data_IF_149159933919
#
_entry.id   IF_149159933919
#
_cell.length_a   1.000
_cell.length_b   1.000
_cell.length_c   1.000
_cell.angle_alpha   90.00
_cell.angle_beta   90.00
_cell.angle_gamma   90.00
#
_symmetry.space_group_name_H-M   'P 1'
#
loop_
_entity.id
_entity.type
_entity.pdbx_description
1 polymer ?
#
# COMPACT_ATOMS: atom_id res chain seq x y z
N UNK A 1 16.47 12.62 -15.21
CA UNK A 1 15.59 13.29 -15.69
C UNK A 1 14.20 13.55 -14.40
N UNK A 2 14.71 13.23 -13.32
CA UNK A 2 13.62 13.50 -12.17
C UNK A 2 13.93 15.00 -12.50
N UNK A 3 12.74 15.39 -11.53
CA UNK A 3 12.64 16.60 -10.83
C UNK A 3 12.30 18.09 -12.19
N UNK A 4 12.02 17.97 -12.98
CA UNK A 4 12.27 18.74 -14.61
C UNK A 4 10.91 18.59 -15.13
N UNK A 5 10.20 19.66 -15.86
CA UNK A 5 9.36 19.77 -16.45
C UNK A 5 8.91 18.46 -17.16
N UNK A 6 9.70 18.20 -18.40
CA UNK A 6 9.33 16.76 -19.03
C UNK A 6 9.06 15.17 -17.96
N UNK A 7 9.97 15.76 -17.35
CA UNK A 7 9.69 14.00 -15.92
C UNK A 7 8.40 14.42 -15.55
N UNK A 8 7.64 15.39 -14.83
CA UNK A 8 6.37 15.40 -14.46
C UNK A 8 5.06 14.96 -15.17
N UNK A 9 5.67 15.97 -16.51
CA UNK A 9 4.58 15.56 -17.31
C UNK A 9 4.33 14.32 -18.01
N UNK A 10 5.47 13.69 -18.66
CA UNK A 10 5.77 12.45 -18.43
C UNK A 10 4.84 10.84 -17.48
N UNK A 11 5.48 11.24 -16.37
CA UNK A 11 4.94 10.48 -15.32
C UNK A 11 3.57 10.74 -14.94
N UNK A 12 3.07 11.51 -14.95
CA UNK A 12 1.21 11.97 -15.15
C UNK A 12 0.63 11.71 -16.47
N UNK A 13 1.03 12.17 -17.24
CA UNK A 13 0.73 11.31 -18.18
C UNK A 13 0.50 9.91 -18.36
N UNK A 14 1.91 8.91 -17.92
CA UNK A 14 1.58 7.56 -17.58
C UNK A 14 0.84 7.50 -16.75
N UNK A 15 0.83 7.75 -15.36
CA UNK A 15 -0.22 7.50 -14.61
C UNK A 15 -1.67 7.62 -14.96
N UNK A 16 -1.83 9.15 -15.98
CA UNK A 16 -3.32 8.94 -16.61
C UNK A 16 -3.37 7.68 -17.83
N UNK A 17 -2.98 7.59 -18.28
CA UNK A 17 -3.07 6.78 -19.61
C UNK A 17 -3.43 5.33 -18.87
N UNK A 18 -2.80 4.56 -18.01
CA UNK A 18 -2.98 3.56 -16.79
C UNK A 18 -4.11 3.32 -17.09
N UNK A 19 -4.60 4.61 -15.92
CA UNK A 19 -5.97 4.86 -15.50
C UNK A 19 -7.02 4.28 -16.50
N UNK A 20 -6.76 5.15 -17.10
CA UNK A 20 -7.72 5.41 -18.82
C UNK A 20 -8.14 3.72 -19.09
N UNK A 21 -7.00 3.08 -19.47
CA UNK A 21 -6.65 1.55 -19.33
C UNK A 21 -7.94 0.64 -18.55
N UNK A 22 -7.70 1.16 -17.73
CA UNK A 22 -7.96 0.33 -16.61
C UNK A 22 -9.70 0.56 -16.33
N UNK A 23 -9.85 2.07 -16.54
CA UNK A 23 -11.19 2.35 -16.71
C UNK A 23 -11.58 1.62 -17.84
N UNK A 24 -11.44 1.75 -19.51
CA UNK A 24 -12.16 1.30 -20.58
C UNK A 24 -12.28 -0.34 -20.26
N UNK A 25 -11.24 -1.22 -19.89
CA UNK A 25 -11.50 -2.53 -19.25
C UNK A 25 -12.96 -2.26 -18.39
N UNK A 26 -12.52 -1.86 -17.53
CA UNK A 26 -13.64 -2.37 -16.22
C UNK A 26 -15.46 -1.73 -17.33
N UNK A 27 -15.60 -0.78 -17.78
CA UNK A 27 -16.73 -0.07 -18.36
C UNK A 27 -16.66 -1.51 -19.58
N UNK A 28 -15.99 -2.18 -20.17
CA UNK A 28 -16.27 -2.78 -21.46
C UNK A 28 -16.99 -4.42 -20.55
N UNK A 29 -15.96 -4.90 -19.19
CA UNK A 29 -16.74 -5.72 -18.85
C UNK A 29 -18.00 -5.47 -18.15
N UNK A 30 -18.61 -4.35 -17.66
CA UNK A 30 -19.88 -4.14 -17.26
C UNK A 30 -21.11 -3.51 -17.90
N UNK A 31 -20.24 -3.82 -19.76
CA UNK A 31 -21.80 -4.03 -20.48
C UNK A 31 -22.45 -4.91 -20.50
N UNK A 32 -21.32 -6.08 -20.12
CA UNK A 32 -22.15 -7.77 -19.76
C UNK A 32 -22.59 -8.06 -18.24
N UNK A 33 -21.48 -7.47 -17.69
CA UNK A 33 -22.35 -7.75 -16.17
C UNK A 33 -22.32 -6.47 -14.95
N UNK A 34 -23.15 -5.32 -14.86
CA UNK A 34 -23.40 -3.89 -14.42
C UNK A 34 -23.19 -4.43 -12.91
N UNK A 35 -22.86 -5.63 -12.79
CA UNK A 35 -22.46 -5.66 -11.19
C UNK A 35 -21.22 -6.27 -10.67
N UNK A 36 -20.35 -6.22 -11.57
CA UNK A 36 -18.77 -6.66 -11.67
C UNK A 36 -18.28 -6.05 -10.85
N UNK A 37 -17.69 -6.29 -9.83
CA UNK A 37 -16.61 -5.68 -8.85
C UNK A 37 -15.15 -6.27 -9.73
N UNK A 38 -14.60 -4.91 -10.09
CA UNK A 38 -13.44 -5.14 -10.31
C UNK A 38 -12.07 -4.71 -9.16
N UNK A 39 -11.08 -5.52 -9.19
CA UNK A 39 -10.17 -5.61 -8.73
C UNK A 39 -9.08 -5.33 -9.97
N UNK A 40 -7.21 -4.97 -8.88
CA UNK A 40 -6.32 -4.92 -9.73
C UNK A 40 -5.24 -6.26 -9.35
N UNK A 41 -4.64 -6.66 -9.38
CA UNK A 41 -3.57 -7.36 -8.71
C UNK A 41 -2.22 -5.77 -8.56
N UNK A 42 -2.23 -5.18 -8.18
CA UNK A 42 -1.37 -3.73 -7.98
C UNK A 42 -0.35 -3.83 -6.65
N UNK A 43 0.68 -3.96 -7.31
CA UNK A 43 2.00 -4.04 -6.39
C UNK A 43 2.23 -2.59 -5.42
N UNK A 44 1.62 -2.77 -4.16
CA UNK A 44 1.79 -1.40 -3.32
C UNK A 44 3.44 -1.13 -3.14
N UNK A 45 4.06 -1.92 -3.24
CA UNK A 45 5.72 -1.30 -3.82
C UNK A 45 6.06 -0.02 -4.20
N UNK A 46 4.91 -0.25 -5.22
CA UNK A 46 5.32 0.86 -6.53
C UNK A 46 4.86 2.42 -5.75
N UNK A 47 4.26 2.18 -4.47
CA UNK A 47 4.11 3.49 -3.72
C UNK A 47 4.87 3.37 -2.78
N UNK A 48 4.67 2.42 -1.54
CA UNK A 48 5.62 2.24 -0.64
C UNK A 48 7.09 2.75 -0.77
N UNK A 49 7.74 2.28 -1.67
CA UNK A 49 8.74 2.35 -2.17
C UNK A 49 9.65 3.84 -2.85
N UNK A 50 10.02 4.28 -3.38
CA UNK A 50 10.82 5.56 -4.47
C UNK A 50 10.28 5.56 -6.19
N UNK A 51 9.56 4.34 -6.14
CA UNK A 51 9.26 4.44 -7.44
C UNK A 51 7.63 4.52 -7.84
N UNK A 52 7.03 5.57 -7.35
CA UNK A 52 5.52 6.41 -7.91
C UNK A 52 5.45 6.55 -9.30
N UNK A 53 6.99 6.75 -9.45
CA UNK A 53 6.64 7.69 -11.25
C UNK A 53 7.11 6.95 -12.03
N UNK A 54 7.74 6.10 -12.23
CA UNK A 54 8.01 5.00 -13.33
C UNK A 54 7.54 3.89 -13.89
N UNK A 55 6.26 3.87 -13.30
CA UNK A 55 5.44 2.40 -13.45
C UNK A 55 4.02 2.63 -14.20
N UNK A 56 3.62 3.79 -13.67
CA UNK A 56 2.05 3.83 -14.27
C UNK A 56 0.84 4.01 -13.32
N UNK A 57 1.68 3.62 -12.22
CA UNK A 57 0.61 3.21 -11.06
C UNK A 57 -0.21 4.39 -10.47
N UNK A 58 -1.10 4.65 -10.39
CA UNK A 58 -1.17 5.50 -9.36
C UNK A 58 -2.38 5.02 -8.21
N UNK A 59 -1.50 4.52 -7.38
CA UNK A 59 -2.28 3.43 -5.91
C UNK A 59 -3.49 4.24 -5.44
N UNK A 60 -3.64 5.33 -5.63
CA UNK A 60 -4.93 6.03 -4.50
C UNK A 60 -6.10 6.18 -5.98
N UNK A 61 -5.91 6.66 -7.48
CA UNK A 61 -7.16 6.62 -8.41
C UNK A 61 -7.08 4.80 -9.03
N UNK A 62 -5.89 4.13 -8.63
CA UNK A 62 -6.72 2.78 -9.37
C UNK A 62 -7.49 2.40 -7.74
N UNK A 63 -7.10 2.57 -6.47
CA UNK A 63 -8.04 2.17 -5.11
C UNK A 63 -9.60 2.85 -5.56
N UNK A 64 -9.56 3.98 -6.08
CA UNK A 64 -10.69 4.45 -6.45
C UNK A 64 -11.84 3.76 -7.47
N UNK A 65 -10.99 3.52 -8.44
CA UNK A 65 -11.20 3.25 -9.59
C UNK A 65 -11.92 1.83 -9.61
N UNK A 66 -11.41 0.98 -8.53
CA UNK A 66 -11.73 -0.41 -8.08
C UNK A 66 -13.27 -0.31 -7.37
N UNK A 67 -13.51 -1.76 -6.79
CA UNK A 67 -14.69 -1.90 -6.31
C UNK A 67 -14.20 -3.26 -4.69
N UNK A 68 -12.94 -3.78 -5.09
CA UNK A 68 -12.16 -4.27 -4.29
C UNK A 68 -10.51 -3.76 -4.45
N UNK A 69 -10.29 -3.62 -2.96
CA UNK A 69 -8.85 -3.35 -2.88
C UNK A 69 -8.08 -4.70 -3.72
N UNK A 70 -7.60 -4.90 -4.94
CA UNK A 70 -6.62 -5.75 -5.25
C UNK A 70 -5.13 -5.37 -5.47
N UNK A 71 -4.67 -6.31 -4.16
CA UNK A 71 -3.18 -6.30 -4.21
C UNK A 71 -2.44 -7.55 -4.15
N UNK A 72 -0.69 -7.46 -4.34
CA UNK A 72 -0.34 -8.66 -4.02
C UNK A 72 1.06 -8.01 -2.61
N UNK A 73 0.58 -7.20 -1.95
CA UNK A 73 1.62 -7.08 -1.39
C UNK A 73 2.47 -8.10 -0.28
N UNK A 74 3.48 -7.31 -0.26
CA UNK A 74 4.64 -8.36 1.04
C UNK A 74 5.04 -7.83 2.26
N UNK A 75 5.74 -9.14 2.87
CA UNK A 75 6.36 -8.39 3.77
C UNK A 75 7.60 -10.03 3.70
N UNK A 76 8.67 -8.94 4.38
CA UNK A 76 9.97 -9.57 4.12
C UNK A 76 10.46 -10.78 5.78
N UNK A 77 10.27 -11.85 6.07
CA UNK A 77 10.81 -12.55 6.81
C UNK A 77 12.67 -12.45 6.57
N UNK A 78 13.21 -12.41 5.60
CA UNK A 78 14.51 -12.36 5.36
C UNK A 78 15.03 -11.37 4.13
N UNK A 79 15.95 -11.16 3.59
CA UNK A 79 16.67 -10.39 2.80
C UNK A 79 17.58 -11.63 2.22
N UNK A 80 17.28 -12.34 1.40
CA UNK A 80 18.87 -13.35 0.85
C UNK A 80 19.49 -12.83 -0.59
N UNK A 81 19.15 -11.39 -0.87
CA UNK A 81 20.27 -10.94 -2.09
C UNK A 81 21.49 -10.46 -0.79
N UNK A 82 22.62 -9.92 -1.36
CA UNK A 82 23.68 -9.18 -1.06
C UNK A 82 23.66 -7.87 -0.45
N UNK A 83 23.67 -7.78 0.51
CA UNK A 83 23.19 -6.75 1.54
C UNK A 83 22.79 -6.89 2.69
N UNK A 84 22.58 -5.98 3.72
CA UNK A 84 21.45 -6.04 4.64
C UNK A 84 20.32 -4.65 4.42
N UNK A 85 19.07 -5.29 4.52
CA UNK A 85 18.15 -4.13 4.55
C UNK A 85 18.16 -3.81 5.74
N UNK A 86 17.44 -2.38 5.78
CA UNK A 86 18.03 -1.16 6.93
C UNK A 86 16.67 -1.37 7.83
N UNK A 87 15.64 -2.06 7.90
CA UNK A 87 14.80 -2.92 8.64
C UNK A 87 15.12 -4.51 9.66
N UNK A 88 16.59 -4.78 9.05
CA UNK A 88 17.13 -6.18 9.51
C UNK A 88 17.82 -5.71 10.97
N UNK A 89 18.04 -4.85 11.35
CA UNK A 89 18.63 -4.45 12.30
C UNK A 89 17.86 -3.75 13.40
N UNK A 90 16.28 -3.68 13.20
CA UNK A 90 15.48 -2.89 14.19
C UNK A 90 14.24 -4.14 14.68
N UNK A 91 13.74 -4.75 13.13
CA UNK A 91 12.60 -5.29 13.16
C UNK A 91 12.38 -6.72 12.82
N UNK A 92 12.21 -8.11 13.66
CA UNK A 92 11.90 -9.08 13.01
C UNK A 92 11.32 -9.40 11.37
N UNK A 93 10.83 -8.63 11.32
CA UNK A 93 10.90 -8.61 9.49
C UNK A 93 10.63 -7.27 8.41
N UNK A 94 10.41 -7.15 7.05
CA UNK A 94 10.47 -5.92 6.87
C UNK A 94 8.84 -6.06 6.58
N UNK A 95 8.50 -4.78 7.27
CA UNK A 95 6.82 -4.22 7.58
C UNK A 95 6.40 -3.27 6.63
N UNK A 96 7.23 -2.34 6.16
CA UNK A 96 7.16 -0.86 5.47
C UNK A 96 6.12 -1.42 4.32
N UNK A 97 6.01 -2.46 3.41
CA UNK A 97 5.35 -2.32 2.21
C UNK A 97 3.66 -2.49 3.17
N UNK A 98 3.95 -3.62 3.86
CA UNK A 98 1.92 -4.31 4.75
C UNK A 98 1.67 -2.88 5.20
N UNK A 99 2.41 -2.22 6.20
CA UNK A 99 1.82 -1.52 6.90
C UNK A 99 1.70 0.15 6.44
N UNK A 100 2.52 0.67 6.20
CA UNK A 100 2.26 1.92 5.16
C UNK A 100 1.11 1.82 3.64
N UNK A 101 1.45 0.63 3.01
CA UNK A 101 0.53 0.24 2.10
C UNK A 101 -1.09 -0.09 2.49
N UNK A 102 -1.46 -0.60 3.40
CA UNK A 102 -2.62 -1.07 4.04
C UNK A 102 -3.30 0.58 4.47
N UNK A 103 -2.17 1.00 5.30
CA UNK A 103 -2.91 2.42 6.04
C UNK A 103 -3.46 3.46 4.49
N UNK A 104 -2.37 3.32 3.59
CA UNK A 104 -3.01 4.04 2.60
C UNK A 104 -4.00 3.79 1.83
N UNK A 105 -4.20 2.47 1.35
CA UNK A 105 -5.54 1.71 0.76
C UNK A 105 -6.94 2.10 1.55
N UNK A 106 -6.46 2.07 2.95
CA UNK A 106 -7.98 2.03 4.17
C UNK A 106 -7.47 3.65 4.28
N UNK A 107 -7.41 4.74 4.02
CA UNK A 107 -7.52 6.05 4.02
C UNK A 107 -8.06 6.38 2.52
N UNK A 108 -7.61 6.12 1.98
CA UNK A 108 -8.60 6.38 0.68
C UNK A 108 -9.73 5.38 0.90
N UNK A 109 -9.92 4.35 0.77
CA UNK A 109 -11.47 3.94 0.64
C UNK A 109 -11.45 3.24 2.13
N UNK A 110 -12.01 3.58 3.33
CA UNK A 110 -11.55 2.87 4.36
C UNK A 110 -13.11 1.61 4.54
N UNK A 111 -14.11 1.82 3.52
CA UNK A 111 -15.04 0.69 4.01
C UNK A 111 -15.04 -0.22 2.79
N UNK A 112 -14.00 -0.23 1.31
CA UNK A 112 -13.66 -1.35 1.01
C UNK A 112 -12.90 -2.61 1.42
N UNK A 113 -13.58 -3.85 0.75
CA UNK A 113 -12.78 -5.15 0.80
C UNK A 113 -11.57 -4.87 0.55
N UNK A 114 -10.31 -5.38 1.27
CA UNK A 114 -9.26 -5.59 0.65
C UNK A 114 -8.92 -7.29 0.49
N UNK A 115 -8.65 -7.40 -0.85
CA UNK A 115 -8.25 -8.53 -1.33
C UNK A 115 -6.48 -8.74 -1.75
N UNK A 116 -5.81 -9.20 -0.98
CA UNK A 116 -4.74 -9.24 -1.47
C UNK A 116 -4.49 -10.80 -2.08
N UNK A 117 -4.56 -10.78 -3.84
CA UNK A 117 -4.98 -11.89 -4.51
C UNK A 117 -3.18 -12.71 -5.12
N UNK A 118 -2.57 -12.27 -4.56
CA UNK A 118 -1.28 -12.96 -4.68
C UNK A 118 -0.36 -12.85 -3.30
N UNK A 119 -0.22 -12.87 -1.95
CA UNK A 119 -0.25 -12.38 -0.94
C UNK A 119 1.65 -13.31 -0.95
N UNK A 120 2.38 -12.26 -1.20
CA UNK A 120 4.07 -12.23 -1.00
C UNK A 120 4.30 -12.40 0.81
N UNK A 121 3.65 -12.80 2.08
CA UNK A 121 3.90 -12.65 3.29
C UNK A 121 4.67 -13.42 3.65
N UNK A 122 4.47 -15.11 2.96
CA UNK A 122 5.29 -15.88 3.32
C UNK A 122 6.61 -16.02 2.52
N UNK A 123 6.62 -15.46 1.29
CA UNK A 123 7.72 -15.69 0.04
C UNK A 123 8.12 -14.69 -0.71
N UNK A 124 9.24 -14.52 -1.04
CA UNK A 124 9.26 -13.64 -2.22
C UNK A 124 10.61 -14.28 -3.60
N UNK A 125 10.86 -13.71 -4.74
CA UNK A 125 12.24 -14.09 -4.88
C UNK A 125 13.36 -13.73 -4.03
N UNK A 126 13.16 -12.93 -3.21
CA UNK A 126 14.50 -12.26 -2.38
C UNK A 126 13.78 -12.49 -1.14
N UNK A 127 13.35 -13.27 -0.44
CA UNK A 127 12.23 -13.86 0.82
C UNK A 127 12.39 -15.21 0.93
N UNK A 128 13.64 -16.19 1.59
CA UNK A 128 13.46 -17.42 1.28
C UNK A 128 13.98 -17.93 2.75
N UNK A 129 13.07 -18.96 3.64
CA UNK A 129 14.00 -19.73 4.67
C UNK A 129 13.56 -21.41 5.00
N UNK A 130 14.07 -22.15 4.78
CA UNK A 130 13.44 -23.62 4.83
C UNK A 130 12.57 -23.73 5.96
N UNK A 131 13.71 -22.68 7.67
CA UNK A 131 13.68 -23.33 8.79
C UNK A 131 12.76 -21.92 9.37
N UNK A 132 12.18 -21.17 8.23
CA UNK A 132 11.06 -19.97 8.87
C UNK A 132 9.81 -20.33 10.12
N UNK A 133 10.10 -19.60 11.30
CA UNK A 133 9.72 -19.83 12.02
C UNK A 133 7.90 -19.63 12.30
N UNK A 134 7.26 -20.77 12.40
CA UNK A 134 5.69 -20.36 12.20
C UNK A 134 5.48 -18.89 13.10
N UNK A 135 5.90 -18.57 13.81
CA UNK A 135 5.37 -17.27 15.14
C UNK A 135 5.55 -16.50 14.53
N UNK A 136 6.28 -16.20 13.00
CA UNK A 136 6.38 -15.27 11.72
C UNK A 136 4.88 -15.11 11.08
N UNK A 137 4.70 -16.57 10.67
CA UNK A 137 3.03 -16.41 9.84
C UNK A 137 2.12 -15.98 10.39
N UNK A 138 2.36 -16.02 12.05
CA UNK A 138 0.84 -15.99 13.05
C UNK A 138 1.24 -14.16 12.75
N UNK A 139 2.34 -13.75 12.97
CA UNK A 139 2.60 -12.19 13.29
C UNK A 139 1.95 -11.54 12.06
N UNK A 140 2.61 -11.79 10.97
CA UNK A 140 2.54 -11.51 9.77
C UNK A 140 0.97 -11.20 9.60
N UNK A 141 0.33 -12.36 9.11
CA UNK A 141 -1.23 -12.52 8.53
C UNK A 141 -2.16 -12.21 10.03
N UNK A 142 -1.97 -11.66 10.85
CA UNK A 142 -2.32 -10.90 11.81
C UNK A 142 -2.21 -9.70 11.90
N UNK A 143 -1.45 -9.22 11.48
CA UNK A 143 -1.01 -7.65 11.38
C UNK A 143 -1.69 -7.02 9.52
N UNK A 144 -1.20 -7.96 9.54
CA UNK A 144 -2.11 -8.24 7.80
C UNK A 144 -3.35 -7.55 8.16
N UNK A 145 -4.61 -8.54 8.70
CA UNK A 145 -5.41 -8.55 8.89
C UNK A 145 -6.55 -7.72 9.87
N UNK A 146 -5.30 -7.17 10.87
CA UNK A 146 -6.00 -5.89 11.37
C UNK A 146 -5.58 -4.72 11.08
N UNK A 147 -4.77 -4.63 10.24
CA UNK A 147 -4.68 -3.42 8.84
C UNK A 147 -5.69 -3.70 8.23
N UNK A 148 -6.68 -4.47 7.57
CA UNK A 148 -7.46 -4.27 6.69
C UNK A 148 -7.69 -5.29 5.42
N UNK A 149 -6.57 -6.49 6.03
CA UNK A 149 -6.52 -7.60 4.95
C UNK A 149 -8.22 -8.74 5.13
N UNK A 150 -9.23 -8.58 3.76
CA UNK A 150 -9.91 -9.52 4.42
C UNK A 150 -9.96 -10.67 3.68
N UNK A 151 -9.40 -10.66 2.50
CA UNK A 151 -9.03 -12.05 1.92
C UNK A 151 -7.50 -12.05 1.63
N UNK A 152 -7.01 -13.46 1.01
CA UNK A 152 -5.81 -13.18 0.41
C UNK A 152 -5.86 -14.65 -0.15
N UNK A 153 -4.90 -14.92 -1.32
CA UNK A 153 -4.39 -15.87 -2.08
C UNK A 153 -3.08 -16.26 -1.91
N UNK A 154 -2.72 -16.44 -1.08
CA UNK A 154 -1.37 -16.60 -0.92
C UNK A 154 -0.57 -17.67 -2.21
N UNK A 155 0.77 -16.71 -2.59
CA UNK A 155 1.55 -17.47 -3.14
C UNK A 155 2.85 -18.52 -2.40
N UNK A 156 2.43 -19.48 -2.28
CA UNK A 156 1.39 -20.16 -3.65
C UNK A 156 1.60 -21.68 -3.38
N UNK A 157 0.72 -22.67 -4.49
CA UNK A 157 0.96 -23.90 -4.31
C UNK A 157 0.93 -24.85 -5.69
N UNK A 158 1.52 -24.60 -6.20
CA UNK A 158 2.17 -25.60 -7.39
C UNK A 158 2.23 -26.94 -7.36
N UNK A 159 1.91 -27.92 -6.02
CA UNK A 159 2.40 -29.24 -6.14
C UNK A 159 0.90 -29.51 -6.34
N UNK A 160 0.85 -31.04 -7.03
CA UNK A 160 -0.26 -31.61 -7.45
C UNK A 160 -0.90 -32.29 -6.49
N UNK A 161 -1.91 -33.36 -6.39
CA UNK A 161 -2.37 -34.01 -5.31
C UNK A 161 -1.52 -35.48 -4.68
N UNK A 162 -0.62 -35.42 -5.81
CA UNK A 162 0.10 -36.68 -5.64
C UNK A 162 1.48 -36.13 -5.21
N UNK A 163 1.98 -34.64 -4.71
CA UNK A 163 2.67 -33.85 -4.53
C UNK A 163 4.14 -33.55 -5.87
N UNK A 164 3.55 -33.90 -6.68
CA UNK A 164 4.61 -33.91 -7.91
C UNK A 164 4.12 -32.29 -8.21
N UNK A 165 5.43 -31.94 -9.29
CA UNK A 165 4.73 -30.76 -9.77
C UNK A 165 4.74 -30.52 -11.34
N UNK A 166 3.94 -29.57 -12.06
CA UNK A 166 4.10 -29.95 -13.13
C UNK A 166 5.41 -30.00 -14.19
N UNK A 167 4.69 -31.08 -15.25
CA UNK A 167 6.21 -31.05 -16.22
C UNK A 167 6.64 -29.87 -16.94
N UNK A 168 7.80 -30.13 -16.49
CA UNK A 168 9.13 -28.98 -17.11
C UNK A 168 8.83 -27.63 -16.03
N UNK A 169 8.56 -27.87 -14.92
CA UNK A 169 8.42 -26.98 -14.10
C UNK A 169 9.51 -26.09 -13.69
N UNK A 170 9.17 -25.01 -13.94
CA UNK A 170 10.56 -24.30 -14.33
C UNK A 170 10.11 -22.87 -13.36
N UNK A 171 10.77 -22.72 -11.83
CA UNK A 171 10.70 -22.01 -10.88
C UNK A 171 11.84 -21.93 -10.24
N UNK A 172 11.69 -20.73 -9.82
CA UNK A 172 13.25 -20.35 -9.37
C UNK A 172 12.72 -19.36 -7.42
N UNK A 173 11.22 -20.14 -7.03
CA UNK A 173 10.77 -20.06 -6.26
C UNK A 173 10.25 -20.93 -4.76
N UNK A 174 10.40 -22.28 -5.98
CA UNK A 174 9.72 -23.38 -5.13
C UNK A 174 10.53 -24.05 -3.50
N UNK A 175 11.89 -23.57 -4.01
CA UNK A 175 12.57 -24.95 -3.14
C UNK A 175 12.47 -23.56 -1.59
N UNK A 176 12.70 -23.79 -0.57
CA UNK A 176 12.36 -23.82 0.66
C UNK A 176 10.88 -22.15 1.02
N UNK A 177 10.32 -22.44 0.11
CA UNK A 177 8.74 -21.74 0.06
C UNK A 177 7.82 -23.15 1.21
N UNK A 178 6.25 -22.32 1.25
CA UNK A 178 5.23 -23.10 1.82
C UNK A 178 5.27 -24.64 1.95
N UNK A 179 5.17 -24.75 0.06
CA UNK A 179 5.43 -26.06 -0.40
C UNK A 179 6.24 -26.96 0.41
N UNK A 180 7.30 -26.21 1.45
CA UNK A 180 8.61 -27.45 2.04
C UNK A 180 8.15 -27.65 3.25
N UNK A 181 7.11 -26.62 3.85
CA UNK A 181 7.05 -26.49 5.60
C UNK A 181 5.77 -26.65 6.03
N UNK A 182 5.55 -27.29 6.47
CA UNK A 182 4.13 -28.12 6.59
C UNK A 182 3.41 -26.98 8.01
N UNK A 183 4.29 -26.59 9.07
CA UNK A 183 4.31 -26.22 9.87
C UNK A 183 3.85 -24.49 9.70
N UNK A 184 4.42 -24.11 8.60
CA UNK A 184 4.25 -22.81 8.50
C UNK A 184 2.64 -22.38 7.52
N UNK A 185 2.32 -23.64 6.46
CA UNK A 185 1.08 -23.43 5.66
C UNK A 185 -0.19 -24.07 7.22
N UNK A 186 0.49 -24.83 8.35
CA UNK A 186 -0.76 -24.72 8.89
C UNK A 186 -0.96 -23.78 9.90
N UNK A 187 0.16 -22.96 10.18
CA UNK A 187 -0.01 -22.00 11.01
C UNK A 187 -0.56 -20.69 10.53
N UNK A 188 -1.14 -20.68 9.06
CA UNK A 188 -1.48 -19.48 8.35
C UNK A 188 -2.78 -19.76 8.58
N UNK A 189 -3.10 -20.79 8.41
CA UNK A 189 -4.68 -21.06 8.35
C UNK A 189 -5.46 -21.26 9.84
N UNK A 190 -4.65 -22.04 10.96
CA UNK A 190 -4.53 -21.73 12.43
C UNK A 190 -4.71 -20.04 12.83
N UNK A 191 -3.90 -19.03 12.33
CA UNK A 191 -4.36 -17.67 12.54
C UNK A 191 -5.39 -17.36 11.62
N UNK A 192 -5.99 -17.76 10.50
CA UNK A 192 -7.20 -17.14 9.72
C UNK A 192 -8.15 -17.71 10.72
N UNK A 193 -8.26 -18.99 11.83
CA UNK A 193 -9.22 -19.75 12.25
C UNK A 193 -9.62 -18.61 13.38
N UNK A 194 -8.17 -18.57 14.28
CA UNK A 194 -8.23 -17.46 15.62
C UNK A 194 -8.71 -16.04 14.85
N UNK A 195 -8.48 -15.23 13.90
CA UNK A 195 -9.10 -14.23 13.75
C UNK A 195 -10.72 -14.41 13.10
N UNK A 196 -11.02 -15.47 12.32
CA UNK A 196 -12.58 -15.62 12.44
C UNK A 196 -13.28 -15.43 13.75
N UNK A 197 -12.58 -16.30 15.06
CA UNK A 197 -13.17 -16.39 15.91
C UNK A 197 -13.68 -15.05 17.10
N UNK A 198 -12.51 -13.88 16.09
CA UNK A 198 -12.89 -12.64 16.60
C UNK A 198 -12.65 -12.12 15.99
N UNK A 199 -13.70 -12.42 14.91
CA UNK A 199 -13.96 -11.38 13.74
C UNK A 199 -14.63 -9.87 13.67
N UNK A 200 -15.51 -9.94 14.68
CA UNK A 200 -16.09 -8.65 15.39
C UNK A 200 -15.05 -7.52 15.48
N UNK A 201 -14.01 -7.94 17.00
CA UNK A 201 -13.21 -6.99 17.27
C UNK A 201 -11.75 -7.01 16.01
N UNK A 202 -11.24 -7.81 15.28
CA UNK A 202 -10.25 -7.00 14.38
C UNK A 202 -10.99 -6.19 13.49
N UNK A 203 -12.72 -6.37 13.19
CA UNK A 203 -13.37 -5.47 11.83
C UNK A 203 -13.28 -4.52 12.25
N UNK A 204 -13.26 -4.11 13.97
CA UNK A 204 -13.62 -2.74 14.72
C UNK A 204 -12.22 -2.43 14.67
N UNK A 205 -10.87 -2.96 14.82
CA UNK A 205 -9.56 -2.25 14.94
C UNK A 205 -9.77 -1.89 13.19
N UNK A 206 -9.56 -2.64 11.94
CA UNK A 206 -10.12 -2.37 10.88
C UNK A 206 -10.69 -0.71 10.44
N UNK A 207 -11.38 -0.30 11.51
CA UNK A 207 -12.73 0.62 10.95
C UNK A 207 -12.13 1.92 12.26
N UNK A 208 -11.02 1.55 13.39
CA UNK A 208 -10.69 2.18 14.16
C UNK A 208 -10.04 3.98 13.43
N UNK A 209 -10.75 4.70 13.88
CA UNK A 209 -10.55 6.45 13.41
C UNK A 209 -9.03 6.43 13.41
N UNK A 210 -8.77 7.16 12.17
CA UNK A 210 -7.19 7.29 11.99
C UNK A 210 -7.06 8.81 12.28
N UNK A 211 -6.70 9.35 13.81
CA UNK A 211 -6.83 10.95 13.40
C UNK A 211 -5.57 11.60 13.30
N UNK A 212 -4.71 10.79 13.44
CA UNK A 212 -3.38 11.56 12.85
C UNK A 212 -3.28 11.10 11.07
N UNK A 213 -3.45 12.15 10.43
CA UNK A 213 -3.06 12.04 8.77
C UNK A 213 -1.64 12.28 8.23
N UNK A 214 -1.34 11.91 7.56
CA UNK A 214 0.32 12.06 6.94
C UNK A 214 -0.25 12.31 6.02
N UNK A 215 0.56 13.81 5.19
CA UNK A 215 -0.11 14.52 3.93
C UNK A 215 0.91 13.42 2.42
N UNK A 216 0.51 13.02 1.35
CA UNK A 216 0.80 12.12 0.40
C UNK A 216 0.79 13.46 -0.64
N UNK A 217 1.85 13.40 -1.17
CA UNK A 217 1.41 14.68 -2.46
C UNK A 217 2.54 13.77 -3.78
N UNK A 218 1.22 13.63 -4.67
CA UNK A 218 2.24 13.05 -5.79
C UNK A 218 3.10 13.85 -6.62
N UNK A 219 3.05 15.33 -6.68
CA UNK A 219 3.56 15.82 -7.05
C UNK A 219 5.11 15.92 -6.20
N UNK A 220 5.40 16.06 -5.25
CA UNK A 220 6.91 15.45 -4.20
C UNK A 220 7.34 14.43 -4.40
N UNK A 221 6.38 13.22 -4.72
CA UNK A 221 6.72 11.49 -5.03
C UNK A 221 7.37 11.54 -6.33
N UNK A 222 7.18 12.52 -7.31
CA UNK A 222 6.99 12.43 -8.65
C UNK A 222 8.74 13.12 -8.71
N UNK A 223 8.76 13.86 -8.28
CA UNK A 223 10.09 15.11 -8.33
C UNK A 223 10.98 14.54 -7.62
N UNK A 224 11.34 14.02 -6.41
CA UNK A 224 12.03 13.62 -4.81
C UNK A 224 12.27 12.21 -4.98
N UNK A 225 13.48 11.75 -5.32
CA UNK A 225 13.58 10.07 -5.30
C UNK A 225 13.98 9.65 -3.96
N UNK A 226 13.60 10.38 -2.76
CA UNK A 226 13.69 9.69 -1.65
C UNK A 226 12.55 10.35 -0.85
N UNK A 227 11.63 10.85 -1.21
CA UNK A 227 10.04 11.17 -0.85
C UNK A 227 9.43 10.89 0.40
N UNK A 228 9.63 8.90 -0.36
CA UNK A 228 9.00 7.74 0.26
C UNK A 228 9.67 7.33 1.69
N UNK A 229 11.12 7.66 1.20
CA UNK A 229 11.95 6.87 2.62
C UNK A 229 12.01 8.00 4.19
N UNK A 230 11.33 9.33 3.13
CA UNK A 230 11.19 10.59 4.20
C UNK A 230 10.36 10.39 4.35
N UNK A 231 8.93 10.14 4.32
CA UNK A 231 7.52 10.17 4.38
C UNK A 231 7.36 9.11 5.92
N UNK A 232 8.52 8.04 4.83
CA UNK A 232 8.10 6.39 6.05
C UNK A 232 8.70 6.79 7.49
N UNK A 233 10.10 7.46 7.38
CA UNK A 233 10.66 7.50 8.90
C UNK A 233 9.75 8.98 9.72
N UNK A 234 8.54 9.70 9.14
CA UNK A 234 7.62 9.85 9.67
C UNK A 234 6.60 9.37 10.69
N UNK A 235 6.43 8.32 9.44
CA UNK A 235 5.28 7.39 9.68
C UNK A 235 5.90 6.24 10.87
N UNK A 236 7.20 5.70 10.92
CA UNK A 236 7.61 4.81 11.69
C UNK A 236 7.63 5.35 13.17
N UNK A 237 8.12 6.84 13.24
CA UNK A 237 7.98 7.81 14.28
C UNK A 237 6.83 7.87 15.36
N UNK A 238 5.81 7.24 14.08
CA UNK A 238 4.47 7.67 15.34
C UNK A 238 3.83 6.76 15.45
N UNK A 239 4.06 5.08 14.43
CA UNK A 239 3.52 4.24 14.45
C UNK A 239 3.44 3.26 15.97
N UNK A 240 4.22 3.23 16.56
CA UNK A 240 4.62 2.96 17.83
C UNK A 240 3.60 3.23 19.10
N UNK A 241 2.97 4.44 18.90
CA UNK A 241 2.47 5.38 19.97
C UNK A 241 1.39 5.20 20.35
N UNK A 242 0.60 3.31 19.59
CA UNK A 242 -0.73 3.29 20.09
C UNK A 242 -2.23 4.12 19.42
N UNK A 243 -1.88 4.81 18.82
CA UNK A 243 -2.86 5.61 17.23
C UNK A 243 -2.46 5.35 16.07
N UNK A 244 -3.67 4.90 15.71
CA UNK A 244 -3.84 4.36 14.38
C UNK A 244 -3.64 5.81 13.11
N UNK A 245 -2.37 5.49 12.65
CA UNK A 245 -2.28 6.26 11.26
C UNK A 245 -2.92 6.16 10.23
N UNK A 246 -2.82 7.23 9.28
CA UNK A 246 -3.77 7.12 7.80
C UNK A 246 -3.00 8.66 7.14
N UNK A 247 -3.52 8.62 6.00
CA UNK A 247 -2.88 9.18 5.38
C UNK A 247 -3.93 10.50 4.32
N UNK A 248 -3.57 11.55 4.05
CA UNK A 248 -4.30 13.14 3.58
C UNK A 248 -3.77 13.44 2.32
N UNK A 249 -4.65 13.41 1.15
CA UNK A 249 -4.08 13.76 -0.17
C UNK A 249 -4.94 14.83 -0.33
N UNK A 250 -4.67 15.60 -1.63
CA UNK A 250 -6.01 16.29 -2.08
C UNK A 250 -7.40 16.01 -2.17
N UNK A 251 -7.54 14.94 -2.92
CA UNK A 251 -8.52 14.30 -2.88
C UNK A 251 -9.34 13.27 -1.65
N UNK A 252 -8.65 12.84 -0.45
CA UNK A 252 -8.83 12.44 0.52
C UNK A 252 -9.72 13.78 1.17
N UNK A 253 -9.20 14.71 1.45
CA UNK A 253 -9.23 16.04 2.02
C UNK A 253 -10.93 16.49 1.37
N UNK A 254 -11.11 16.58 -0.34
CA UNK A 254 -11.99 17.07 -0.65
C UNK A 254 -13.09 16.30 -0.78
N UNK A 255 -12.56 14.73 -0.53
CA UNK A 255 -14.01 13.70 0.03
C UNK A 255 -14.46 13.50 0.51
N UNK A 256 -14.01 13.43 1.98
CA UNK A 256 -13.87 12.72 3.35
C UNK A 256 -14.02 13.56 3.95
N UNK A 257 -15.53 13.22 5.01
CA UNK A 257 -15.37 14.70 6.54
C UNK A 257 -14.30 14.63 7.09
N UNK A 258 -14.16 16.19 7.50
CA UNK A 258 -12.78 16.59 7.78
C UNK A 258 -12.88 16.38 9.22
N UNK A 259 -13.89 15.69 10.43
CA UNK A 259 -13.74 15.21 11.52
C UNK A 259 -13.55 13.91 11.33
N UNK A 260 -13.11 12.75 10.38
CA UNK A 260 -12.99 11.60 10.00
C UNK A 260 -10.89 12.01 11.05
N UNK A 261 -10.50 13.06 11.23
CA UNK A 261 -9.12 13.45 11.45
C UNK A 261 -9.15 14.46 12.59
N UNK A 262 -8.47 14.56 13.28
CA UNK A 262 -7.67 15.45 14.30
C UNK A 262 -6.47 16.92 13.62
N UNK A 263 -5.57 15.89 13.08
CA UNK A 263 -4.50 16.56 12.60
C UNK A 263 -3.74 16.08 10.92
N UNK A 264 -3.54 17.24 10.36
CA UNK A 264 -2.58 16.73 8.87
C UNK A 264 -1.10 16.99 9.18
N UNK A 265 -0.38 15.98 9.41
CA UNK A 265 1.41 16.00 9.09
C UNK A 265 1.47 16.61 8.03
N UNK A 266 2.74 17.33 7.93
CA UNK A 266 3.36 17.69 6.23
C UNK A 266 4.57 18.02 6.56
N UNK A 267 5.37 16.89 6.05
CA UNK A 267 6.88 17.06 6.36
C UNK A 267 7.23 16.74 5.02
N UNK A 268 8.72 16.92 4.89
CA UNK A 268 9.51 17.26 3.44
C UNK A 268 9.22 17.40 2.16
N UNK A 269 7.79 18.09 2.14
CA UNK A 269 6.65 17.70 1.12
C UNK A 269 7.00 19.22 0.19
N UNK A 270 8.12 19.34 -0.51
CA UNK A 270 8.48 20.52 -0.43
C UNK A 270 7.50 21.58 -1.84
N UNK A 271 7.44 20.14 -3.01
CA UNK A 271 6.90 20.48 -4.23
C UNK A 271 5.50 20.06 -4.25
N UNK A 272 4.27 20.83 -4.62
CA UNK A 272 2.78 20.73 -4.26
C UNK A 272 2.40 21.33 -5.54
N UNK A 273 1.20 20.93 -6.29
CA UNK A 273 0.24 21.87 -6.93
C UNK A 273 -0.37 22.76 -6.41
N UNK A 274 -0.94 23.61 -6.72
CA UNK A 274 -1.93 25.17 -6.46
C UNK A 274 -3.14 24.41 -5.57
N UNK A 275 -3.68 23.36 -6.02
CA UNK A 275 -4.78 22.56 -5.86
C UNK A 275 -4.57 21.68 -4.76
N UNK A 276 -3.18 21.27 -4.33
CA UNK A 276 -3.03 20.25 -3.28
C UNK A 276 -2.94 21.37 -2.16
N UNK A 277 -2.35 22.39 -2.50
CA UNK A 277 -2.28 23.96 -1.35
C UNK A 277 -3.72 24.40 -1.44
N UNK A 278 -4.52 24.51 -2.13
CA UNK A 278 -5.78 25.07 -2.00
C UNK A 278 -6.62 23.92 -0.90
N UNK A 279 -6.57 22.72 -1.31
CA UNK A 279 -7.43 21.65 -0.54
C UNK A 279 -6.60 21.79 1.19
N UNK A 280 -5.25 21.97 0.98
CA UNK A 280 -4.86 22.31 2.34
C UNK A 280 -5.34 23.31 3.53
N UNK A 281 -5.45 24.35 2.34
CA UNK A 281 -5.74 25.89 3.40
C UNK A 281 -7.45 26.03 3.21
N UNK A 282 -8.10 24.69 2.32
CA UNK A 282 -9.48 24.92 3.02
C UNK A 282 -10.03 23.60 4.29
N UNK A 283 -9.15 22.76 4.31
CA UNK A 283 -9.07 22.25 5.51
C UNK A 283 -8.82 23.35 6.68
N UNK A 284 -7.83 24.22 6.59
CA UNK A 284 -7.55 24.77 7.89
C UNK A 284 -8.46 25.92 8.18
N UNK A 285 -8.85 26.83 6.72
CA UNK A 285 -10.04 27.89 7.01
C UNK A 285 -11.49 27.31 7.24
N UNK A 286 -11.56 25.91 7.56
CA UNK A 286 -12.36 24.90 8.48
C UNK A 286 -12.44 24.47 9.80
N UNK A 287 -10.81 24.73 10.33
CA UNK A 287 -10.91 24.58 11.62
C UNK A 287 -9.82 23.37 11.63
N UNK A 288 -9.70 22.88 10.60
CA UNK A 288 -8.40 22.05 10.76
C UNK A 288 -7.32 22.27 11.31
N UNK A 289 -6.37 21.50 11.74
CA UNK A 289 -4.84 21.81 12.12
C UNK A 289 -3.89 20.81 11.24
N UNK A 290 -3.15 21.71 10.83
CA UNK A 290 -2.08 21.20 9.98
C UNK A 290 -0.59 22.01 11.00
N UNK A 291 0.00 20.60 10.67
CA UNK A 291 1.54 20.61 11.45
C UNK A 291 2.62 20.50 10.48
N UNK A 292 3.37 21.50 10.44
CA UNK A 292 4.53 21.55 9.20
C UNK A 292 5.62 21.66 9.57
N UNK A 293 6.35 20.86 8.54
CA UNK A 293 8.12 21.57 8.55
C UNK A 293 8.49 22.38 8.20
N UNK A 294 9.34 23.18 8.11
CA UNK A 294 9.96 24.61 7.68
C UNK A 294 10.50 24.40 6.49
N UNK A 295 10.34 23.31 5.81
CA UNK A 295 10.54 22.40 4.46
C UNK A 295 9.60 22.91 3.60
N UNK A 296 8.18 22.20 4.03
CA UNK A 296 7.47 22.10 3.12
C UNK A 296 6.40 23.08 2.39
N UNK A 297 5.86 22.80 1.38
CA UNK A 297 4.48 23.97 0.75
C UNK A 297 5.33 24.89 -0.10
N UNK A 298 6.95 24.92 -0.30
CA UNK A 298 7.70 26.22 -0.45
C UNK A 298 7.63 26.20 -1.60
N UNK A 299 7.41 25.30 -2.78
CA UNK A 299 7.32 25.34 -4.33
C UNK A 299 5.81 25.16 -4.70
N UNK A 300 5.41 26.08 -4.97
CA UNK A 300 3.57 25.93 -5.62
C UNK A 300 3.93 26.19 -7.11
N UNK A 301 4.07 24.99 -8.04
CA UNK A 301 4.38 24.97 -9.41
C UNK A 301 2.81 25.06 -10.41
N UNK A 302 2.26 26.19 -10.60
CA UNK A 302 1.66 26.61 -11.22
C UNK A 302 1.19 26.18 -12.78
N UNK A 303 2.47 25.97 -13.48
CA UNK A 303 2.48 25.66 -14.43
C UNK A 303 2.03 23.96 -15.12
N UNK A 304 2.03 23.32 -13.73
CA UNK A 304 1.54 21.74 -13.66
C UNK A 304 0.34 20.93 -13.68
N UNK A 305 -0.23 22.35 -13.63
CA UNK A 305 -1.75 22.29 -13.19
C UNK A 305 -2.69 22.29 -14.63
N UNK A 306 -2.08 20.79 -15.37
CA UNK A 306 -2.87 20.32 -17.22
C UNK A 306 -4.12 19.53 -16.20
N UNK A 307 -5.23 20.36 -16.68
CA UNK A 307 -6.62 19.52 -16.82
C UNK A 307 -6.43 18.18 -17.28
N UNK A 308 -5.70 17.01 -16.68
CA UNK A 308 -6.35 15.54 -17.38
C UNK A 308 -7.57 15.11 -15.88
#
# INVERSE_FOLDING_TARGET
MQGTPQWYDWSTFNNARVLEWFTWMKSEIRKYDPKAKAQLKIMPSFFTDNDPASTGIDLEALTELSEINGNDIAAHYNYTRKGKMGWEDKYAFGWRELFLGYDFLKSVKPNQINFNSESHLLSTSHTRDLHMNPKYVRAVYWAATTLGMNASQTWYWPRKADGSLKENFKDNAYGGSNNQQPRVTNELHSTLMDLNSYSEEITAMQHQRKPIRIFYSKTSAHNKGAYMDDLFKLYESLHFEGIPLGFATKNIIHKQEASNWDVILVQKTKQVTLREFEELQSYLDNGGIVIMDNESLKLMNTEWDCQI
#
